data_IF_951086150569
#
_entry.id   IF_951086150569
#
_cell.length_a   1.000
_cell.length_b   1.000
_cell.length_c   1.000
_cell.angle_alpha   90.00
_cell.angle_beta   90.00
_cell.angle_gamma   90.00
#
_symmetry.space_group_name_H-M   'P 1'
#
loop_
_entity.id
_entity.type
_entity.pdbx_description
1 polymer ?
#
# COMPACT_ATOMS: atom_id res chain seq x y z
N UNK A 1 -5.45 4.14 0.35
CA UNK A 1 -4.46 3.28 -0.84
C UNK A 1 -4.69 2.28 -1.28
N UNK A 2 -5.58 2.25 -2.58
CA UNK A 2 -6.07 0.62 -2.64
C UNK A 2 -5.10 -0.24 -3.57
N UNK A 3 -5.12 -1.78 -3.13
CA UNK A 3 -4.20 -2.68 -3.87
C UNK A 3 -4.94 -3.41 -5.09
N UNK A 4 -4.45 -3.49 -6.30
CA UNK A 4 -4.36 -4.15 -7.14
C UNK A 4 -4.18 -5.55 -7.18
N UNK A 5 -4.66 -6.75 -7.20
CA UNK A 5 -4.44 -8.19 -7.76
C UNK A 5 -4.25 -8.86 -8.88
N UNK A 6 -4.27 -9.75 -9.01
CA UNK A 6 -3.85 -10.35 -10.16
C UNK A 6 -5.26 -10.73 -10.85
N UNK A 7 -5.33 -10.79 -12.29
CA UNK A 7 -6.86 -11.02 -12.41
C UNK A 7 -6.72 -12.44 -13.38
N UNK A 8 -5.50 -13.20 -13.35
CA UNK A 8 -5.54 -14.48 -14.02
C UNK A 8 -5.77 -14.03 -15.38
N UNK A 9 -6.40 -14.77 -15.71
CA UNK A 9 -6.87 -15.09 -17.28
C UNK A 9 -7.16 -13.69 -18.18
N UNK A 10 -7.74 -12.50 -17.02
CA UNK A 10 -7.87 -11.38 -17.31
C UNK A 10 -6.48 -10.12 -17.59
N UNK A 11 -5.58 -10.56 -17.07
CA UNK A 11 -4.69 -9.83 -16.24
C UNK A 11 -3.93 -8.82 -17.55
N UNK A 12 -4.31 -9.29 -19.07
CA UNK A 12 -3.66 -8.77 -20.83
C UNK A 12 -4.57 -7.40 -20.66
N UNK A 13 -5.92 -7.28 -20.57
CA UNK A 13 -6.49 -6.06 -20.42
C UNK A 13 -6.67 -5.13 -19.71
N UNK A 14 -6.08 -5.50 -18.63
CA UNK A 14 -5.91 -4.51 -17.59
C UNK A 14 -4.30 -3.87 -17.28
N UNK A 15 -3.50 -4.70 -18.13
CA UNK A 15 -1.91 -4.13 -18.75
C UNK A 15 -1.98 -2.07 -19.14
N UNK A 16 -1.27 -1.58 -17.93
CA UNK A 16 -1.85 0.00 -18.35
C UNK A 16 -1.21 0.80 -19.96
N UNK A 17 -0.75 -0.55 -20.77
CA UNK A 17 -0.26 -0.54 -22.68
C UNK A 17 -2.01 -0.08 -22.64
N UNK A 18 -2.26 -1.19 -23.01
CA UNK A 18 -4.38 -1.93 -22.95
C UNK A 18 -5.22 -0.72 -22.49
N UNK A 19 -4.97 0.03 -21.27
CA UNK A 19 -5.91 0.81 -21.00
C UNK A 19 -5.79 2.75 -21.40
N UNK A 20 -4.55 2.34 -21.86
CA UNK A 20 -4.13 4.11 -22.68
C UNK A 20 -3.51 4.56 -21.50
N UNK A 21 -3.01 4.51 -20.60
CA UNK A 21 -2.10 4.79 -20.23
C UNK A 21 -0.41 5.03 -20.57
N UNK A 22 -0.33 6.15 -20.60
CA UNK A 22 0.69 6.21 -21.22
C UNK A 22 2.31 6.64 -20.17
N UNK A 23 1.63 6.77 -19.02
CA UNK A 23 2.80 7.64 -18.21
C UNK A 23 3.27 5.78 -17.20
N UNK A 24 4.75 6.18 -16.35
CA UNK A 24 5.08 4.73 -15.78
C UNK A 24 4.10 4.26 -14.89
N UNK A 25 3.64 3.14 -14.79
CA UNK A 25 2.73 2.39 -13.94
C UNK A 25 3.44 2.18 -12.41
N UNK A 26 2.51 2.63 -11.95
CA UNK A 26 3.09 2.16 -10.17
C UNK A 26 3.24 0.55 -9.80
N UNK A 27 3.96 0.20 -9.74
CA UNK A 27 4.19 -1.10 -9.24
C UNK A 27 3.36 -1.42 -8.02
N UNK A 28 2.79 -2.71 -8.14
CA UNK A 28 1.84 -3.07 -7.31
C UNK A 28 2.07 -4.99 -7.23
N UNK A 29 1.71 -5.41 -6.45
CA UNK A 29 2.17 -7.12 -5.75
C UNK A 29 1.01 -7.54 -6.36
N UNK A 30 1.60 -8.64 -7.58
CA UNK A 30 0.11 -9.24 -8.20
C UNK A 30 -0.74 -9.94 -7.27
N UNK A 31 0.32 -10.99 -6.55
CA UNK A 31 -0.60 -11.78 -5.55
C UNK A 31 -0.67 -11.40 -4.09
N UNK A 32 -1.53 -11.96 -3.20
CA UNK A 32 -2.17 -11.76 -2.06
C UNK A 32 -0.61 -12.80 -1.63
N UNK A 33 -0.77 -12.40 -0.70
CA UNK A 33 0.53 -13.24 0.57
C UNK A 33 -0.47 -14.35 1.32
N UNK A 34 -0.49 -15.05 1.07
CA UNK A 34 -1.11 -16.85 1.66
C UNK A 34 -1.01 -16.19 3.34
N UNK A 35 -2.32 -16.14 3.80
CA UNK A 35 -2.83 -15.49 5.13
C UNK A 35 -3.54 -16.87 5.94
N UNK A 36 -2.93 -17.51 7.09
CA UNK A 36 -3.59 -18.74 8.43
C UNK A 36 -4.00 -17.75 9.09
N UNK A 37 -4.67 -18.04 10.10
CA UNK A 37 -6.04 -17.86 11.27
C UNK A 37 -6.84 -16.59 10.87
N UNK A 38 -7.34 -16.19 12.02
CA UNK A 38 -8.27 -15.54 12.27
C UNK A 38 -8.14 -13.23 12.19
N UNK A 39 -9.22 -13.05 11.67
CA UNK A 39 -8.96 -11.44 11.88
C UNK A 39 -9.23 -10.73 13.16
N UNK A 40 -9.07 -10.11 13.57
CA UNK A 40 -8.90 -9.37 14.83
C UNK A 40 -9.22 -8.27 14.70
N UNK A 41 -10.36 -7.19 15.00
CA UNK A 41 -10.88 -5.69 15.03
C UNK A 41 -9.36 -4.95 15.62
N UNK A 42 -8.96 -4.01 14.49
CA UNK A 42 -7.86 -3.27 15.60
C UNK A 42 -8.09 -1.84 15.39
N UNK A 43 -9.55 -1.75 15.10
CA UNK A 43 -10.22 -0.08 15.41
C UNK A 43 -11.74 -0.13 16.02
N UNK A 44 -12.08 1.04 16.83
CA UNK A 44 -13.44 0.77 17.35
C UNK A 44 -14.56 1.49 16.26
N UNK A 45 -16.05 1.19 17.03
CA UNK A 45 -16.48 1.47 16.08
C UNK A 45 -16.73 2.86 15.22
N UNK A 46 -15.97 3.83 15.86
CA UNK A 46 -15.78 5.12 15.24
C UNK A 46 -14.82 5.32 14.43
N UNK A 47 -14.25 4.08 14.51
CA UNK A 47 -12.65 4.13 13.39
C UNK A 47 -11.46 4.45 13.70
N UNK A 48 -11.83 4.53 15.40
CA UNK A 48 -10.34 4.99 15.68
C UNK A 48 -9.15 3.39 16.57
N UNK A 49 -8.39 3.70 16.26
CA UNK A 49 -7.21 2.58 16.86
C UNK A 49 -7.51 2.31 17.76
N UNK A 50 -7.57 1.02 18.57
CA UNK A 50 -7.37 0.98 19.89
C UNK A 50 -6.31 0.95 20.82
N UNK A 51 -5.15 1.09 20.27
CA UNK A 51 -4.04 1.46 20.28
C UNK A 51 -2.97 2.23 19.12
N UNK A 52 -2.20 3.28 19.74
CA UNK A 52 -1.73 4.20 18.89
C UNK A 52 -0.19 3.54 18.46
N UNK A 53 0.40 2.74 19.72
CA UNK A 53 1.33 2.11 18.82
C UNK A 53 1.54 1.58 17.43
N UNK A 54 0.18 0.58 17.61
CA UNK A 54 0.28 -0.39 16.32
C UNK A 54 -0.53 0.53 14.54
N UNK A 55 -0.59 1.85 15.14
CA UNK A 55 -0.95 2.72 13.90
C UNK A 55 0.14 2.88 13.00
N UNK A 56 -0.57 2.13 11.77
CA UNK A 56 0.23 2.41 10.88
C UNK A 56 0.48 3.69 10.51
N UNK A 57 1.74 4.33 10.51
CA UNK A 57 2.09 5.60 10.21
C UNK A 57 1.82 5.81 8.24
N UNK A 58 0.37 6.58 8.64
CA UNK A 58 -0.86 6.42 7.55
C UNK A 58 -0.02 8.06 7.11
N UNK A 59 1.00 7.92 6.08
CA UNK A 59 1.13 9.32 5.59
C UNK A 59 0.27 10.03 5.16
N UNK A 60 -0.90 10.13 5.32
CA UNK A 60 -2.46 10.57 4.99
C UNK A 60 -2.36 11.74 4.95
N UNK A 61 -2.05 12.81 5.73
CA UNK A 61 -1.46 14.16 4.90
C UNK A 61 0.04 13.61 4.87
N UNK A 62 0.82 13.42 3.14
CA UNK A 62 2.51 13.89 3.10
C UNK A 62 2.68 14.73 3.56
N UNK A 63 3.60 15.30 4.86
CA UNK A 63 4.33 16.52 5.26
C UNK A 63 4.73 16.78 3.48
N UNK A 64 3.48 18.34 3.32
CA UNK A 64 3.69 18.92 2.43
C UNK A 64 5.04 19.14 1.92
N UNK A 65 5.75 18.83 0.95
CA UNK A 65 7.05 19.00 0.44
C UNK A 65 6.92 19.79 -1.16
N UNK A 66 7.19 21.18 -0.79
CA UNK A 66 7.00 21.99 -1.79
C UNK A 66 6.89 21.70 -3.22
N UNK A 67 6.94 22.12 -4.20
CA UNK A 67 6.79 22.08 -5.59
C UNK A 67 8.01 21.42 -6.63
N UNK A 68 8.83 21.25 -5.86
CA UNK A 68 10.43 20.52 -6.93
C UNK A 68 10.99 19.46 -6.03
N UNK A 69 11.15 18.48 -6.86
CA UNK A 69 11.97 17.70 -7.01
C UNK A 69 11.61 15.87 -5.80
N UNK A 70 11.37 15.18 -6.82
CA UNK A 70 10.97 13.75 -7.06
C UNK A 70 12.28 12.56 -6.27
N UNK A 71 11.39 12.33 -4.84
CA UNK A 71 11.88 11.19 -4.07
C UNK A 71 13.27 9.92 -4.66
N UNK A 72 13.67 9.26 -4.08
CA UNK A 72 12.96 7.96 -3.47
C UNK A 72 14.11 7.40 -2.44
N UNK A 73 14.50 7.83 -0.90
CA UNK A 73 15.36 6.77 -0.15
C UNK A 73 14.06 6.02 0.81
N UNK A 74 13.68 4.81 -0.06
CA UNK A 74 13.29 3.66 0.92
C UNK A 74 13.34 3.72 2.20
N UNK A 75 12.61 3.82 3.41
CA UNK A 75 12.51 3.53 4.65
C UNK A 75 13.70 2.49 4.75
N UNK A 76 14.46 1.97 5.37
CA UNK A 76 14.70 0.73 5.79
C UNK A 76 14.52 0.02 6.98
N UNK A 77 13.93 -1.43 6.34
CA UNK A 77 13.32 -1.63 8.18
C UNK A 77 14.25 -1.48 9.60
N UNK A 78 13.08 -1.46 9.94
CA UNK A 78 13.98 -0.97 11.30
C UNK A 78 14.27 -2.93 12.23
N UNK A 79 15.32 -2.86 12.54
CA UNK A 79 15.87 -4.42 12.83
C UNK A 79 15.13 -4.33 14.28
N UNK A 80 14.00 -4.84 14.58
CA UNK A 80 13.73 -5.38 16.04
C UNK A 80 15.19 -6.17 16.68
N UNK A 81 15.57 -5.70 17.71
CA UNK A 81 16.69 -6.84 17.81
C UNK A 81 16.08 -7.62 18.96
N UNK A 82 16.20 -8.61 19.76
CA UNK A 82 15.55 -9.65 20.61
C UNK A 82 15.17 -9.08 21.96
#
# INVERSE_FOLDING_TARGET
MSLNFSAEQYESVYEPKHLSQWEVPKKFREYPRRHEGYTFPITDENGRFYDEATKPVFKEWSSFQGTFGKDYSQPKPVKCTP
#
